data_IF_800832340555
#
_entry.id   IF_800832340555
#
_cell.length_a   1.000
_cell.length_b   1.000
_cell.length_c   1.000
_cell.angle_alpha   90.00
_cell.angle_beta   90.00
_cell.angle_gamma   90.00
#
_symmetry.space_group_name_H-M   'P 1'
#
loop_
_entity.id
_entity.type
_entity.pdbx_description
1 polymer ?
#
# COMPACT_ATOMS: atom_id res chain seq x y z
N UNK A 1 -4.51 14.41 -27.82
CA UNK A 1 -3.63 14.43 -26.85
C UNK A 1 -4.98 14.08 -25.48
N UNK A 2 -4.72 12.89 -25.69
CA UNK A 2 -5.23 11.96 -24.39
C UNK A 2 -4.73 12.49 -23.08
N UNK A 3 -5.16 13.27 -22.65
CA UNK A 3 -4.70 13.88 -21.62
C UNK A 3 -5.81 13.00 -20.72
N UNK A 4 -5.48 12.52 -19.42
CA UNK A 4 -5.91 11.78 -18.39
C UNK A 4 -6.72 12.33 -17.71
N UNK A 5 -7.73 13.00 -18.02
CA UNK A 5 -8.82 13.50 -17.75
C UNK A 5 -9.23 13.16 -16.53
N UNK A 6 -9.25 13.36 -15.42
CA UNK A 6 -9.69 12.92 -14.00
C UNK A 6 -9.38 11.69 -13.60
N UNK A 7 -7.73 11.39 -14.27
CA UNK A 7 -7.08 10.40 -12.89
C UNK A 7 -6.99 10.93 -12.54
N UNK A 8 -6.72 10.03 -11.03
CA UNK A 8 -6.22 10.56 -9.93
C UNK A 8 -5.63 9.62 -9.26
N UNK A 9 -3.85 10.03 -9.08
CA UNK A 9 -2.78 8.98 -8.26
C UNK A 9 -2.71 8.54 -6.84
N UNK A 10 -1.97 7.83 -6.39
CA UNK A 10 -1.55 7.78 -4.87
C UNK A 10 -0.47 7.19 -4.96
N UNK A 11 0.58 7.67 -4.73
CA UNK A 11 2.04 6.95 -4.14
C UNK A 11 2.24 7.16 -3.16
N UNK A 12 2.92 5.93 -2.40
CA UNK A 12 4.18 6.77 -1.07
C UNK A 12 5.46 6.10 -1.13
N UNK A 13 5.90 6.95 -0.52
CA UNK A 13 7.76 6.75 -0.90
C UNK A 13 8.28 5.24 -0.91
N UNK A 14 9.46 4.51 -1.25
CA UNK A 14 9.63 3.64 -1.03
C UNK A 14 8.74 2.40 -0.97
N UNK A 15 7.55 2.66 -1.32
CA UNK A 15 6.28 1.42 -1.45
C UNK A 15 6.02 0.90 -2.69
N UNK A 16 5.81 -0.47 -2.35
CA UNK A 16 5.44 -0.97 -4.08
C UNK A 16 4.15 -2.08 -3.81
N UNK A 17 3.77 -3.11 -4.78
CA UNK A 17 2.92 -3.95 -5.17
C UNK A 17 1.63 -3.56 -4.00
N UNK A 18 0.95 -3.00 -4.67
CA UNK A 18 -0.37 -2.68 -3.88
C UNK A 18 -1.19 -3.63 -4.97
N UNK A 19 -1.11 -4.83 -4.66
CA UNK A 19 -1.92 -5.95 -5.02
C UNK A 19 -3.51 -6.11 -4.48
N UNK A 20 -3.99 -5.88 -3.25
CA UNK A 20 -5.21 -5.99 -2.76
C UNK A 20 -5.79 -4.75 -2.38
N UNK A 21 -6.92 -4.57 -2.81
CA UNK A 21 -7.71 -3.88 -3.01
C UNK A 21 -9.19 -4.40 -2.59
N UNK A 22 -9.61 -3.85 -1.85
CA UNK A 22 -11.17 -3.71 -0.81
C UNK A 22 -11.74 -2.72 -0.67
N UNK A 23 -12.97 -2.58 -1.69
CA UNK A 23 -14.04 -1.37 -1.58
C UNK A 23 -14.81 -1.54 -0.58
N UNK A 24 -14.78 -0.80 0.07
CA UNK A 24 -16.36 -0.46 1.10
C UNK A 24 -17.33 1.43 0.99
N UNK A 25 -18.18 0.64 -0.22
CA UNK A 25 -18.64 1.94 -0.40
C UNK A 25 -19.84 2.98 0.71
N UNK A 26 -20.63 1.61 1.13
CA UNK A 26 -21.04 2.42 2.54
C UNK A 26 -20.39 3.25 3.18
N UNK A 27 -19.29 2.97 3.80
CA UNK A 27 -17.92 3.98 4.14
C UNK A 27 -17.18 4.97 3.27
N UNK A 28 -17.82 4.79 1.93
CA UNK A 28 -16.93 5.88 1.07
C UNK A 28 -15.39 5.39 1.13
N UNK A 29 -14.77 4.30 1.54
CA UNK A 29 -13.21 4.20 1.57
C UNK A 29 -12.94 2.95 0.45
N UNK A 30 -11.92 3.40 0.40
CA UNK A 30 -11.01 2.13 -0.68
C UNK A 30 -9.91 1.78 0.51
N UNK A 31 -9.92 0.27 0.37
CA UNK A 31 -8.84 -0.02 1.19
C UNK A 31 -7.62 -1.13 0.43
N UNK A 32 -6.44 -0.92 0.80
CA UNK A 32 -5.36 -1.16 -0.12
C UNK A 32 -4.19 -1.67 0.35
N UNK A 33 -4.17 -3.05 0.47
CA UNK A 33 -2.98 -3.64 0.91
C UNK A 33 -2.08 -3.84 0.19
N UNK A 34 -0.66 -2.89 0.43
CA UNK A 34 0.74 -2.96 -0.29
C UNK A 34 1.53 -3.43 0.77
N UNK A 35 2.96 -3.56 0.39
CA UNK A 35 4.06 -4.21 0.83
C UNK A 35 4.23 -3.31 2.17
N UNK A 36 3.99 -3.73 3.21
CA UNK A 36 4.33 -3.24 4.36
C UNK A 36 3.31 -1.78 4.59
N UNK A 37 2.71 -2.00 4.30
CA UNK A 37 1.32 -0.59 4.44
C UNK A 37 -0.38 -1.36 3.73
N UNK A 38 -0.92 -1.04 4.67
CA UNK A 38 -2.36 -0.71 5.00
C UNK A 38 -2.82 0.24 4.81
N UNK A 39 -3.61 0.67 3.60
CA UNK A 39 -4.25 2.09 3.48
C UNK A 39 -5.84 1.97 3.25
N UNK A 40 -6.24 3.24 3.83
CA UNK A 40 -7.33 3.87 3.87
C UNK A 40 -7.71 4.84 2.72
N UNK A 41 -8.15 4.26 2.01
CA UNK A 41 -8.31 6.03 0.50
C UNK A 41 -9.58 6.27 0.66
N UNK A 42 -9.90 7.81 0.51
CA UNK A 42 -11.64 8.53 0.05
C UNK A 42 -11.79 7.55 -1.03
N UNK A 43 -13.12 7.42 -1.57
CA UNK A 43 -13.21 7.35 -2.54
C UNK A 43 -13.53 8.37 -3.73
N UNK A 44 -13.69 9.49 -3.15
CA UNK A 44 -14.00 11.07 -3.29
C UNK A 44 -13.27 11.22 -4.29
N UNK A 45 -11.97 11.45 -3.95
CA UNK A 45 -10.31 11.64 -4.21
C UNK A 45 -10.00 10.75 -3.34
N UNK A 46 -9.22 9.66 -3.67
CA UNK A 46 -7.85 9.27 -3.01
C UNK A 46 -6.56 9.68 -2.79
N UNK A 47 -6.29 11.09 -3.07
CA UNK A 47 -5.47 11.74 -2.79
C UNK A 47 -5.93 12.43 -1.63
N UNK A 48 -6.74 12.58 -0.96
CA UNK A 48 -7.45 13.30 0.43
C UNK A 48 -7.80 12.23 1.20
N UNK A 49 -7.49 13.00 2.76
CA UNK A 49 -7.99 11.84 3.72
C UNK A 49 -7.28 10.34 3.70
N UNK A 50 -6.22 10.38 3.28
CA UNK A 50 -5.32 9.20 3.28
C UNK A 50 -5.13 8.57 4.26
N UNK A 51 -5.35 7.56 5.24
CA UNK A 51 -4.76 7.05 5.91
C UNK A 51 -3.68 6.00 5.97
N UNK A 52 -2.28 5.90 6.09
CA UNK A 52 -1.62 4.78 6.35
C UNK A 52 -1.20 4.49 7.04
N UNK A 53 -1.30 2.90 7.13
CA UNK A 53 -0.51 2.42 8.01
C UNK A 53 0.56 1.40 8.41
N UNK A 54 1.44 1.89 8.49
CA UNK A 54 2.94 0.88 8.51
C UNK A 54 2.66 -0.41 8.76
N UNK A 55 2.81 -1.44 8.51
CA UNK A 55 2.79 -2.97 8.72
C UNK A 55 3.93 -3.43 8.33
N UNK A 56 5.19 -3.14 8.84
CA UNK A 56 6.19 -3.88 8.78
C UNK A 56 6.61 -4.94 9.79
N UNK A 57 7.33 -6.49 9.15
CA UNK A 57 7.77 -7.20 10.09
C UNK A 57 8.71 -6.80 10.93
N UNK A 58 8.47 -7.30 12.21
CA UNK A 58 9.93 -6.95 12.86
C UNK A 58 11.20 -7.13 12.29
N UNK A 59 12.05 -6.31 13.48
CA UNK A 59 13.30 -6.74 13.10
C UNK A 59 13.98 -8.03 13.04
N UNK A 60 13.58 -9.13 14.25
CA UNK A 60 13.85 -10.16 14.28
C UNK A 60 13.52 -11.30 13.02
N UNK A 61 12.23 -10.84 12.50
CA UNK A 61 11.62 -11.67 11.79
C UNK A 61 12.19 -11.59 10.45
N UNK A 62 12.44 -10.68 10.72
CA UNK A 62 13.34 -10.29 9.08
C UNK A 62 14.91 -10.40 9.29
N UNK A 63 15.50 -10.69 9.80
CA UNK A 63 16.74 -11.58 10.30
C UNK A 63 16.29 -13.04 10.64
N UNK A 64 15.78 -13.29 11.12
CA UNK A 64 15.45 -15.23 10.71
C UNK A 64 14.95 -15.47 9.32
N UNK A 65 14.13 -14.56 8.42
CA UNK A 65 13.96 -14.41 6.95
C UNK A 65 15.30 -14.70 6.44
N UNK A 66 16.85 -14.05 6.66
CA UNK A 66 17.57 -13.44 5.96
C UNK A 66 18.35 -15.23 6.44
N UNK A 67 18.37 -15.25 7.61
CA UNK A 67 18.74 -16.31 8.13
C UNK A 67 18.85 -17.62 7.27
N UNK A 68 17.22 -17.66 6.98
CA UNK A 68 16.93 -18.98 5.75
C UNK A 68 17.23 -18.56 4.80
N UNK A 69 18.01 -17.49 4.33
CA UNK A 69 18.83 -17.36 2.76
C UNK A 69 17.42 -16.89 2.06
N UNK A 70 16.40 -16.49 2.74
CA UNK A 70 15.48 -15.06 1.96
C UNK A 70 16.28 -14.01 1.56
N UNK A 71 16.02 -13.73 0.74
CA UNK A 71 16.07 -12.27 -0.24
C UNK A 71 15.50 -11.15 0.82
N UNK A 72 15.80 -10.00 1.65
CA UNK A 72 15.19 -9.28 2.31
C UNK A 72 14.73 -7.54 1.76
N UNK A 73 16.00 -7.40 0.52
CA UNK A 73 15.76 -6.54 -0.15
C UNK A 73 14.66 -6.58 -1.51
N UNK A 74 14.35 -7.62 -1.77
CA UNK A 74 13.45 -8.28 -2.37
C UNK A 74 12.12 -8.58 -1.53
N UNK A 75 11.08 -7.40 -1.75
CA UNK A 75 9.94 -7.54 -1.61
C UNK A 75 9.38 -8.19 -0.42
N UNK A 76 10.29 -8.44 0.95
CA UNK A 76 9.31 -8.49 2.48
C UNK A 76 9.15 -6.50 2.69
#
# INVERSE_FOLDING_TARGET
DLSLHGLRTYTINRSCCFDALLLDEERSRLFVGGKNYLLSLSLDNITQNALVLPWHAPVEWREECNWAGKDINVSI
#
